data_IF_214036702664
#
_entry.id   IF_214036702664
#
_cell.length_a   1.000
_cell.length_b   1.000
_cell.length_c   1.000
_cell.angle_alpha   90.00
_cell.angle_beta   90.00
_cell.angle_gamma   90.00
#
_symmetry.space_group_name_H-M   'P 1'
#
loop_
_entity.id
_entity.type
_entity.pdbx_description
1 polymer ?
#
# COMPACT_ATOMS: atom_id res chain seq x y z
N UNK A 1 14.21 -16.32 -14.37
CA UNK A 1 13.86 -15.22 -13.83
C UNK A 1 13.99 -13.77 -14.70
N UNK A 2 14.90 -13.69 -15.31
CA UNK A 2 14.83 -12.77 -16.20
C UNK A 2 13.81 -12.43 -16.99
N UNK A 3 13.35 -13.31 -17.69
CA UNK A 3 11.67 -13.67 -18.37
C UNK A 3 10.72 -12.93 -18.14
N UNK A 4 10.13 -13.76 -16.47
CA UNK A 4 9.25 -13.09 -15.63
C UNK A 4 9.69 -11.77 -15.43
N UNK A 5 10.45 -11.53 -14.53
CA UNK A 5 10.99 -9.33 -15.03
C UNK A 5 10.58 -8.96 -15.70
N UNK A 6 11.08 -9.37 -17.39
CA UNK A 6 10.65 -8.91 -18.82
C UNK A 6 9.41 -8.60 -19.02
N UNK A 7 8.43 -9.47 -18.43
CA UNK A 7 6.90 -9.13 -18.53
C UNK A 7 6.57 -8.59 -17.54
N UNK A 8 6.61 -8.05 -16.41
CA UNK A 8 5.86 -7.60 -15.68
C UNK A 8 6.75 -6.69 -15.25
N UNK A 9 7.71 -5.58 -15.53
CA UNK A 9 8.28 -4.46 -15.71
C UNK A 9 8.11 -3.63 -16.43
N UNK A 10 7.03 -3.92 -17.71
CA UNK A 10 6.80 -2.65 -18.11
C UNK A 10 5.31 -1.98 -17.36
N UNK A 11 4.58 -2.75 -16.77
CA UNK A 11 3.52 -2.48 -16.06
C UNK A 11 3.68 -1.70 -14.85
N UNK A 12 5.02 -2.13 -14.31
CA UNK A 12 5.59 -1.42 -12.65
C UNK A 12 5.95 0.36 -13.05
N UNK A 13 5.21 1.14 -12.51
CA UNK A 13 5.65 2.05 -12.74
C UNK A 13 5.74 3.09 -11.60
N UNK A 14 6.59 4.21 -11.46
CA UNK A 14 6.96 5.23 -10.74
C UNK A 14 5.76 6.42 -10.23
N UNK A 15 5.20 6.45 -8.64
CA UNK A 15 4.16 7.29 -7.91
C UNK A 15 5.02 8.51 -7.57
N UNK A 16 5.11 9.53 -8.19
CA UNK A 16 5.56 11.02 -7.46
C UNK A 16 4.35 11.62 -7.41
N UNK A 17 4.33 12.51 -6.05
CA UNK A 17 3.61 12.71 -5.04
C UNK A 17 3.71 14.19 -4.80
N UNK A 18 3.15 14.97 -5.21
CA UNK A 18 3.55 16.25 -4.40
C UNK A 18 2.46 17.20 -3.66
N UNK A 19 3.06 17.62 -2.12
CA UNK A 19 1.83 18.09 -1.65
C UNK A 19 2.34 19.85 -1.19
N UNK A 20 1.66 20.19 -0.92
CA UNK A 20 1.76 22.02 -0.49
C UNK A 20 1.66 21.73 1.09
N UNK A 21 2.62 22.47 1.55
CA UNK A 21 2.10 22.52 3.13
C UNK A 21 2.41 23.86 3.01
N UNK A 22 1.23 24.83 4.00
CA UNK A 22 1.45 25.88 4.07
C UNK A 22 2.28 26.02 5.98
N UNK A 23 3.29 26.04 5.70
CA UNK A 23 3.93 26.44 7.44
C UNK A 23 4.06 27.92 7.69
N UNK A 24 3.29 27.95 8.66
CA UNK A 24 2.97 29.08 9.21
C UNK A 24 4.55 29.10 10.38
N UNK A 25 4.91 30.10 9.81
CA UNK A 25 6.28 30.75 10.65
C UNK A 25 5.90 31.45 11.89
N UNK A 26 6.37 30.73 13.11
CA UNK A 26 6.50 31.16 14.27
C UNK A 26 5.17 31.38 15.16
N UNK A 27 5.23 31.20 16.47
CA UNK A 27 4.08 31.66 17.37
C UNK A 27 4.51 32.93 18.35
N UNK A 28 5.36 33.39 17.51
CA UNK A 28 5.94 35.18 17.80
C UNK A 28 4.92 35.98 16.99
N UNK A 29 4.90 35.59 15.59
CA UNK A 29 3.93 36.58 15.02
C UNK A 29 2.46 36.58 15.74
N UNK A 30 2.02 36.20 16.56
CA UNK A 30 0.87 36.48 16.92
C UNK A 30 0.87 37.23 18.08
N UNK A 31 1.98 37.77 18.20
CA UNK A 31 2.52 38.89 19.06
C UNK A 31 1.96 40.60 18.89
N UNK A 32 0.92 41.01 19.32
CA UNK A 32 0.60 42.09 18.77
C UNK A 32 1.62 43.62 18.73
N UNK A 33 2.77 43.54 19.47
CA UNK A 33 3.85 44.13 19.38
C UNK A 33 5.06 44.00 18.54
N UNK A 34 4.82 42.66 18.20
CA UNK A 34 6.19 42.04 16.79
C UNK A 34 5.42 42.35 15.79
N UNK A 35 4.27 42.12 15.47
CA UNK A 35 3.07 42.42 14.03
C UNK A 35 3.03 44.02 13.50
N UNK A 36 3.09 44.71 14.99
CA UNK A 36 3.43 46.36 14.78
C UNK A 36 4.88 46.82 13.74
N UNK A 37 5.73 46.34 14.59
CA UNK A 37 7.16 46.33 13.74
C UNK A 37 7.49 45.85 13.09
N UNK A 38 6.87 44.48 12.58
CA UNK A 38 7.61 43.73 11.43
C UNK A 38 6.87 42.94 10.94
N UNK A 39 5.32 43.25 10.74
CA UNK A 39 4.27 42.91 10.31
C UNK A 39 4.54 42.28 8.87
N UNK A 40 5.09 43.19 7.84
CA UNK A 40 4.88 43.16 6.68
C UNK A 40 5.99 42.79 6.16
N UNK A 41 7.16 42.61 6.63
CA UNK A 41 8.36 41.73 6.50
C UNK A 41 8.68 40.23 6.54
N UNK A 42 7.38 39.66 7.49
CA UNK A 42 8.27 37.77 8.07
C UNK A 42 6.64 37.10 7.88
N UNK A 43 5.57 38.04 7.23
CA UNK A 43 4.40 37.45 6.99
C UNK A 43 4.11 36.64 5.56
N UNK A 44 5.46 36.10 5.11
CA UNK A 44 5.27 35.14 3.89
C UNK A 44 5.09 33.29 4.55
N UNK A 45 3.95 33.31 4.77
CA UNK A 45 3.36 32.06 4.32
C UNK A 45 4.42 31.40 3.50
N UNK A 46 5.77 30.68 3.65
CA UNK A 46 6.25 29.64 2.77
C UNK A 46 5.88 28.23 2.42
N UNK A 47 5.09 28.66 1.34
CA UNK A 47 4.50 27.27 0.67
C UNK A 47 5.63 26.09 0.55
N UNK A 48 6.28 25.65 0.91
CA UNK A 48 6.64 24.29 1.34
C UNK A 48 6.60 23.11 0.08
N UNK A 49 7.14 22.75 -0.90
CA UNK A 49 6.41 21.25 -1.69
C UNK A 49 7.19 20.37 -1.35
N UNK A 50 6.53 19.31 -0.61
CA UNK A 50 7.21 18.10 -0.09
C UNK A 50 6.29 17.18 -1.05
N UNK A 51 7.44 16.15 -1.90
CA UNK A 51 7.39 15.24 -2.78
C UNK A 51 7.30 14.17 -2.04
N UNK A 52 7.10 12.92 -2.69
CA UNK A 52 7.05 11.83 -1.86
C UNK A 52 6.92 10.71 -3.28
N UNK A 53 7.95 9.85 -3.21
CA UNK A 53 8.21 8.36 -4.54
C UNK A 53 7.32 7.42 -3.66
N UNK A 54 7.01 6.79 -4.69
CA UNK A 54 6.52 5.04 -4.73
C UNK A 54 6.49 4.48 -5.93
N UNK A 55 5.58 3.37 -5.82
CA UNK A 55 5.73 2.89 -7.16
C UNK A 55 3.95 2.38 -7.55
N UNK A 56 3.69 1.97 -8.44
CA UNK A 56 1.95 1.48 -8.71
C UNK A 56 2.73 0.21 -9.89
N UNK A 57 1.22 -0.65 -10.11
CA UNK A 57 0.98 -1.03 -10.72
C UNK A 57 -0.05 -1.22 -11.87
N UNK A 58 0.18 -0.88 -13.36
CA UNK A 58 -1.31 -0.97 -14.01
C UNK A 58 -1.92 -2.28 -14.22
N UNK A 59 -2.97 -1.94 -14.01
CA UNK A 59 -3.74 -3.42 -13.72
C UNK A 59 -4.16 -3.73 -15.09
N UNK A 60 -4.65 -2.40 -15.68
CA UNK A 60 -5.54 -3.20 -16.87
C UNK A 60 -5.43 -1.76 -18.22
N UNK A 61 -5.60 -2.05 -19.39
CA UNK A 61 -5.34 -1.41 -20.99
C UNK A 61 -6.49 0.00 -20.68
N UNK A 62 -6.79 0.23 -19.72
CA UNK A 62 -7.90 1.09 -19.85
C UNK A 62 -6.98 2.46 -18.71
N UNK A 63 -5.61 2.23 -18.14
CA UNK A 63 -4.97 3.37 -17.21
C UNK A 63 -5.50 3.00 -15.97
N UNK A 64 -5.88 1.98 -15.37
CA UNK A 64 -6.11 1.89 -13.85
C UNK A 64 -4.57 1.17 -12.89
N UNK A 65 -4.45 2.61 -12.19
CA UNK A 65 -3.00 1.67 -11.49
C UNK A 65 -3.01 1.06 -10.11
N UNK A 66 -2.97 0.23 -9.69
CA UNK A 66 -3.06 0.00 -8.13
C UNK A 66 -1.66 0.52 -7.23
N UNK A 67 -1.86 0.88 -6.19
CA UNK A 67 -0.68 1.37 -5.44
C UNK A 67 -1.86 1.55 -4.22
N UNK A 68 -0.28 1.88 -3.13
CA UNK A 68 -1.08 1.85 -1.31
C UNK A 68 -1.21 3.57 -1.13
N UNK A 69 -2.33 3.49 -0.34
CA UNK A 69 -2.92 4.41 0.36
C UNK A 69 -1.72 5.25 0.70
N UNK A 70 -1.49 4.81 1.42
CA UNK A 70 -0.21 5.76 1.97
C UNK A 70 0.97 6.94 1.50
N UNK A 71 0.98 5.95 -0.10
CA UNK A 71 1.76 6.23 -0.95
C UNK A 71 1.03 8.29 -1.86
N UNK A 72 -0.30 8.05 -1.65
CA UNK A 72 -0.46 8.92 -2.10
C UNK A 72 -1.78 9.83 -0.94
N UNK A 73 -1.74 9.61 -0.15
CA UNK A 73 -2.71 10.22 0.92
C UNK A 73 -2.28 11.52 1.16
N UNK A 74 -2.98 12.58 1.22
CA UNK A 74 -3.04 14.00 1.39
C UNK A 74 -2.27 14.79 0.21
N UNK A 75 -2.01 14.35 -0.60
CA UNK A 75 -1.22 14.48 -1.82
C UNK A 75 -2.35 15.32 -3.04
N UNK A 76 -1.41 16.71 -3.27
CA UNK A 76 -2.07 18.08 -4.49
C UNK A 76 -2.18 17.20 -5.30
N UNK A 77 -0.89 16.72 -5.83
CA UNK A 77 -1.28 16.01 -7.26
C UNK A 77 -0.55 14.87 -7.29
N UNK A 78 -0.86 14.06 -8.02
CA UNK A 78 0.14 12.82 -8.79
C UNK A 78 0.27 12.69 -9.74
N UNK A 79 1.12 12.12 -10.56
CA UNK A 79 2.48 11.97 -11.44
C UNK A 79 2.75 10.51 -11.46
N UNK A 80 2.65 9.70 -12.66
CA UNK A 80 2.85 8.08 -12.98
C UNK A 80 3.59 8.65 -14.04
N UNK A 81 5.18 7.90 -13.75
CA UNK A 81 5.95 7.68 -14.81
C UNK A 81 5.84 6.17 -15.20
N UNK A 82 6.00 6.19 -16.44
CA UNK A 82 6.28 4.73 -16.73
C UNK A 82 7.49 4.40 -17.09
N UNK A 83 8.06 3.03 -17.24
CA UNK A 83 9.17 2.60 -17.49
C UNK A 83 10.09 3.33 -18.79
N UNK A 84 8.94 3.19 -20.14
CA UNK A 84 9.30 4.02 -20.73
C UNK A 84 9.59 5.62 -21.81
N UNK A 85 9.49 5.95 -20.33
CA UNK A 85 9.38 7.37 -19.93
C UNK A 85 8.46 8.46 -20.36
N UNK A 86 7.07 7.97 -20.79
CA UNK A 86 6.19 8.88 -21.12
C UNK A 86 5.67 8.84 -19.29
N UNK A 87 4.92 10.09 -19.28
CA UNK A 87 4.41 10.03 -17.88
C UNK A 87 3.32 10.61 -17.92
N UNK A 88 1.92 10.62 -16.87
CA UNK A 88 0.43 11.13 -16.84
C UNK A 88 0.57 11.52 -15.38
N UNK A 89 -0.33 12.77 -15.77
CA UNK A 89 -1.39 13.03 -14.38
C UNK A 89 -1.93 12.02 -13.88
N UNK A 90 -1.77 11.54 -12.71
CA UNK A 90 -3.17 10.75 -12.22
C UNK A 90 -4.48 11.60 -12.07
N UNK A 91 -5.63 10.64 -11.48
CA UNK A 91 -6.56 11.17 -10.82
C UNK A 91 -6.69 9.87 -9.94
N UNK A 92 -7.52 10.27 -8.63
CA UNK A 92 -7.78 8.79 -7.79
C UNK A 92 -9.24 8.42 -8.13
N UNK A 93 -9.14 7.61 -8.24
CA UNK A 93 -10.58 6.55 -8.28
C UNK A 93 -11.19 6.38 -7.24
N UNK A 94 -10.07 5.71 -5.73
CA UNK A 94 -10.72 5.69 -4.75
C UNK A 94 -9.71 5.08 -3.72
N UNK A 95 -9.81 5.15 -2.42
CA UNK A 95 -8.83 4.56 -1.45
C UNK A 95 -9.61 3.75 -0.62
N UNK A 96 -8.68 3.02 -0.31
CA UNK A 96 -9.02 1.91 1.15
C UNK A 96 -7.69 1.72 2.18
N UNK A 97 -8.21 3.08 3.49
CA UNK A 97 -7.15 3.04 3.83
C UNK A 97 -6.60 1.59 5.46
N UNK A 98 -8.05 0.97 5.36
CA UNK A 98 -8.06 -0.37 6.31
C UNK A 98 -7.41 -1.25 5.46
N UNK A 99 -7.07 -1.51 3.78
CA UNK A 99 -6.10 -2.26 3.64
C UNK A 99 -5.09 -1.82 3.00
N UNK A 100 -4.90 -0.45 2.88
CA UNK A 100 -3.83 0.32 2.50
C UNK A 100 -3.50 0.33 1.05
N UNK A 101 -4.89 0.52 0.22
CA UNK A 101 -5.02 0.59 -1.33
C UNK A 101 -5.21 1.57 -1.39
N UNK A 102 -4.80 2.02 -3.07
CA UNK A 102 -5.31 2.85 -3.78
C UNK A 102 -5.21 2.78 -5.20
N UNK A 103 -6.73 2.94 -5.99
CA UNK A 103 -6.58 3.21 -7.08
C UNK A 103 -6.79 4.47 -7.76
N UNK A 104 -5.64 4.56 -9.20
CA UNK A 104 -5.63 5.94 -9.63
C UNK A 104 -5.62 5.47 -11.24
N UNK A 105 -6.47 6.58 -11.83
CA UNK A 105 -6.76 6.43 -13.46
C UNK A 105 -5.82 7.48 -13.84
N UNK A 106 -4.74 6.88 -15.08
CA UNK A 106 -4.35 7.67 -16.15
C UNK A 106 -4.94 7.46 -17.52
N UNK A 107 -4.30 8.57 -18.47
CA UNK A 107 -4.86 8.65 -19.46
C UNK A 107 -3.87 8.74 -20.62
N UNK A 108 -3.59 7.51 -21.34
CA UNK A 108 -2.48 7.32 -22.01
C UNK A 108 -3.08 5.96 -23.15
N UNK A 109 -1.71 6.16 -24.41
CA UNK A 109 -2.23 4.51 -24.84
C UNK A 109 -1.34 3.63 -24.81
N UNK A 110 -1.87 2.99 -25.50
CA UNK A 110 -1.07 1.22 -25.38
C UNK A 110 -0.33 0.76 -24.37
N UNK A 111 -1.20 1.10 -22.97
CA UNK A 111 -0.34 0.74 -21.85
C UNK A 111 -0.51 -0.55 -21.62
N UNK A 112 0.54 -0.98 -21.04
CA UNK A 112 1.06 -2.69 -20.49
C UNK A 112 0.46 -2.69 -19.53
N UNK A 113 -0.38 -3.94 -19.33
CA UNK A 113 -1.03 -4.57 -18.12
C UNK A 113 -0.20 -5.86 -17.28
N UNK A 114 -0.45 -5.70 -16.50
CA UNK A 114 -0.08 -7.01 -15.40
C UNK A 114 -0.75 -7.97 -15.59
N UNK A 115 0.07 -9.22 -15.53
CA UNK A 115 -1.10 -10.45 -15.50
C UNK A 115 -0.85 -10.70 -14.32
N UNK A 116 -2.45 -11.11 -13.83
CA UNK A 116 -2.62 -11.37 -12.00
C UNK A 116 -2.02 -13.50 -12.20
N UNK A 117 -1.66 -13.15 -10.93
CA UNK A 117 -1.56 -14.82 -10.40
C UNK A 117 -2.27 -14.84 -9.51
N UNK A 118 -2.30 -15.68 -8.18
CA UNK A 118 -3.21 -16.14 -7.94
C UNK A 118 -2.07 -16.29 -6.07
N UNK A 119 -3.10 -15.63 -5.29
CA UNK A 119 -1.85 -15.45 -3.96
C UNK A 119 -2.54 -16.79 -2.86
N UNK A 120 -4.18 -17.19 -2.90
CA UNK A 120 -4.49 -18.13 -2.49
C UNK A 120 -3.50 -19.06 -2.27
N UNK A 121 -2.89 -19.71 -3.56
CA UNK A 121 -2.19 -21.19 -3.82
C UNK A 121 -0.84 -21.27 -3.38
N UNK A 122 -0.29 -20.08 -2.86
CA UNK A 122 1.21 -19.44 -1.81
C UNK A 122 1.60 -20.33 -0.93
N UNK A 123 2.98 -21.27 -1.45
CA UNK A 123 3.27 -22.08 -0.32
C UNK A 123 5.09 -21.21 -0.12
N UNK A 124 5.00 -21.40 1.22
CA UNK A 124 6.75 -21.41 1.66
C UNK A 124 7.50 -21.55 0.73
N UNK A 125 8.43 -20.96 0.51
CA UNK A 125 9.88 -21.53 -0.48
C UNK A 125 9.69 -21.05 -1.43
N UNK A 126 8.36 -20.64 -2.11
CA UNK A 126 7.89 -20.08 -3.28
C UNK A 126 8.97 -19.13 -3.85
N UNK A 127 9.09 -19.04 -4.90
CA UNK A 127 10.15 -17.94 -5.25
C UNK A 127 9.10 -16.44 -6.06
N UNK A 128 9.57 -15.19 -5.24
CA UNK A 128 9.27 -14.21 -5.29
C UNK A 128 10.08 -12.94 -5.98
N UNK A 129 9.78 -12.23 -6.92
CA UNK A 129 10.52 -10.97 -6.68
C UNK A 129 9.67 -9.69 -7.08
N UNK A 130 10.41 -8.72 -6.29
CA UNK A 130 9.58 -7.88 -5.76
C UNK A 130 10.25 -6.68 -6.93
N UNK A 131 9.31 -5.49 -7.32
CA UNK A 131 9.44 -4.80 -8.49
C UNK A 131 9.41 -3.12 -8.15
N UNK A 132 10.00 -2.56 -7.89
CA UNK A 132 9.50 -0.95 -7.59
C UNK A 132 10.24 -0.08 -8.21
N UNK A 133 10.43 1.06 -7.28
CA UNK A 133 11.51 2.42 -7.31
C UNK A 133 11.92 2.70 -6.18
N UNK A 134 13.32 1.98 -5.53
CA UNK A 134 13.56 2.30 -3.98
C UNK A 134 14.40 3.46 -4.33
N UNK A 135 13.97 4.48 -3.50
CA UNK A 135 14.83 5.86 -3.34
C UNK A 135 14.82 6.70 -4.33
N UNK A 136 13.40 6.44 -5.61
CA UNK A 136 13.83 6.94 -6.46
C UNK A 136 14.98 7.12 -7.96
N UNK A 137 15.81 5.98 -7.18
CA UNK A 137 16.90 6.01 -7.99
C UNK A 137 16.57 4.83 -9.79
N UNK A 138 15.63 4.42 -9.78
CA UNK A 138 15.30 3.87 -11.21
C UNK A 138 14.79 2.26 -10.64
N UNK A 139 13.88 1.91 -11.85
CA UNK A 139 13.74 0.20 -11.21
C UNK A 139 14.07 -0.43 -11.36
N UNK A 140 13.80 -0.97 -9.94
CA UNK A 140 14.75 -2.11 -9.60
C UNK A 140 14.46 -3.17 -8.93
N UNK A 141 14.90 -4.67 -9.19
CA UNK A 141 14.10 -5.64 -8.84
C UNK A 141 15.11 -6.70 -7.87
N UNK A 142 14.13 -7.06 -6.91
CA UNK A 142 15.07 -7.53 -5.97
C UNK A 142 14.29 -9.22 -5.64
N UNK A 143 15.23 -10.09 -5.24
CA UNK A 143 14.99 -11.50 -5.27
C UNK A 143 14.69 -12.21 -3.87
N UNK A 144 13.51 -12.97 -3.86
CA UNK A 144 13.75 -14.16 -2.33
C UNK A 144 12.73 -14.51 -2.42
N UNK A 145 11.88 -15.09 -1.53
CA UNK A 145 10.96 -16.57 -1.30
C UNK A 145 9.83 -16.19 -0.55
N UNK A 146 8.93 -16.64 -0.18
CA UNK A 146 7.67 -16.49 0.16
C UNK A 146 7.91 -16.83 1.45
N UNK A 147 8.22 -15.94 2.83
CA UNK A 147 8.60 -16.61 4.31
C UNK A 147 7.39 -17.03 4.95
N UNK A 148 6.29 -16.39 4.54
CA UNK A 148 5.51 -16.45 5.18
C UNK A 148 3.99 -16.47 4.88
N UNK A 149 2.74 -16.67 4.68
CA UNK A 149 1.30 -16.14 4.23
C UNK A 149 0.34 -15.69 5.44
N UNK A 150 -0.43 -15.06 5.43
CA UNK A 150 -1.14 -14.92 6.91
C UNK A 150 -0.77 -14.24 7.59
N UNK A 151 0.50 -13.39 7.46
CA UNK A 151 0.65 -11.70 8.22
C UNK A 151 -0.44 -11.04 9.31
N UNK A 152 -1.07 -11.43 10.13
CA UNK A 152 -1.37 -10.52 11.12
C UNK A 152 -0.91 -9.78 12.30
N UNK A 153 -2.01 -9.52 12.85
CA UNK A 153 -2.05 -8.68 14.33
C UNK A 153 -0.97 -8.26 14.12
N UNK A 154 -0.21 -7.61 13.47
CA UNK A 154 1.65 -6.47 12.73
C UNK A 154 0.43 -4.63 13.44
N UNK A 155 -0.19 -4.39 13.07
CA UNK A 155 -0.70 -3.08 13.64
C UNK A 155 -0.26 -2.05 12.67
N UNK A 156 -0.25 -2.85 11.03
CA UNK A 156 0.59 -1.81 10.16
C UNK A 156 -1.25 -1.47 9.29
N UNK A 157 -2.04 -1.96 9.42
CA UNK A 157 -3.39 -1.96 8.69
C UNK A 157 -4.56 -2.45 9.38
N UNK A 158 -5.80 -1.57 9.23
CA UNK A 158 -7.01 -2.55 10.16
C UNK A 158 -7.40 -4.24 9.63
N UNK A 159 -7.16 -4.32 8.13
CA UNK A 159 -7.02 -5.78 7.68
C UNK A 159 -5.67 -6.19 7.14
N UNK A 160 -5.07 -6.88 8.38
CA UNK A 160 -3.81 -7.49 7.64
C UNK A 160 -3.76 -9.59 7.27
N UNK A 161 -3.61 -9.31 6.09
CA UNK A 161 -3.43 -10.74 5.49
C UNK A 161 -1.86 -11.13 4.71
N UNK A 162 -1.16 -10.29 5.09
CA UNK A 162 -0.10 -9.77 4.52
C UNK A 162 0.75 -11.31 4.05
N UNK A 163 1.09 -11.55 2.90
CA UNK A 163 2.65 -12.17 2.06
C UNK A 163 3.69 -11.55 3.38
N UNK A 164 4.52 -12.99 3.89
CA UNK A 164 5.75 -12.01 3.91
C UNK A 164 7.06 -12.74 2.99
N UNK A 165 7.81 -12.02 2.57
CA UNK A 165 9.31 -12.20 1.71
C UNK A 165 9.93 -11.83 2.08
N UNK A 166 11.28 -12.31 2.18
CA UNK A 166 12.75 -12.07 2.12
C UNK A 166 13.43 -11.15 0.88
N UNK A 167 12.89 -11.15 0.00
CA UNK A 167 13.13 -10.16 -1.28
C UNK A 167 13.01 -8.43 -0.41
N UNK A 168 13.99 -7.83 -1.10
CA UNK A 168 14.58 -6.43 -0.14
C UNK A 168 13.22 -5.59 -0.78
N UNK A 169 12.46 -5.71 -0.10
CA UNK A 169 11.60 -4.10 0.28
C UNK A 169 12.36 -3.09 0.87
N UNK A 170 12.61 -1.97 0.19
CA UNK A 170 12.68 -0.73 0.62
C UNK A 170 11.65 0.66 0.31
N UNK A 171 11.97 1.71 0.78
CA UNK A 171 11.31 2.63 1.03
C UNK A 171 10.97 3.71 -0.61
N UNK A 172 10.05 3.52 -1.09
CA UNK A 172 9.67 3.51 -2.65
C UNK A 172 9.14 2.71 -3.84
N UNK A 173 9.57 0.94 -2.96
CA UNK A 173 9.20 -0.16 -3.93
C UNK A 173 7.34 0.07 -3.23
N UNK A 174 6.62 0.34 -2.23
CA UNK A 174 5.61 0.44 -1.49
C UNK A 174 4.67 0.81 -2.56
N UNK A 175 3.84 0.25 -3.15
CA UNK A 175 2.85 0.05 -4.10
C UNK A 175 3.17 -0.68 -5.59
N UNK A 176 4.47 -1.07 -5.52
CA UNK A 176 5.03 -1.95 -6.88
C UNK A 176 4.69 -3.42 -6.63
N UNK A 177 5.38 -4.53 -7.83
CA UNK A 177 4.49 -5.76 -7.59
C UNK A 177 5.47 -6.65 -6.72
N UNK A 178 4.64 -7.60 -6.36
CA UNK A 178 5.38 -8.40 -5.80
C UNK A 178 4.96 -9.42 -7.01
N UNK A 179 5.96 -10.31 -7.64
CA UNK A 179 5.44 -11.38 -8.58
C UNK A 179 6.04 -12.45 -8.47
N UNK A 180 5.57 -13.50 -8.89
CA UNK A 180 5.95 -15.25 -9.03
C UNK A 180 7.17 -15.10 -10.51
N UNK A 181 7.78 -16.29 -10.39
CA UNK A 181 8.35 -16.61 -11.29
C UNK A 181 8.16 -17.11 -12.53
N UNK A 182 7.00 -16.43 -12.79
CA UNK A 182 6.44 -16.66 -13.98
C UNK A 182 5.88 -15.00 -14.55
N UNK A 183 6.50 -13.96 -13.80
CA UNK A 183 6.11 -12.92 -14.00
C UNK A 183 4.36 -12.28 -13.96
N UNK A 184 3.73 -13.20 -13.03
CA UNK A 184 2.17 -12.58 -12.53
C UNK A 184 2.47 -12.40 -11.28
N UNK A 185 1.49 -11.20 -11.02
CA UNK A 185 1.33 -10.18 -9.67
C UNK A 185 0.27 -11.37 -8.89
N UNK A 186 1.49 -11.45 -7.92
CA UNK A 186 0.65 -12.24 -6.14
C UNK A 186 0.60 -11.45 -5.09
N UNK A 187 0.85 -10.12 -5.31
CA UNK A 187 0.68 -9.31 -4.04
C UNK A 187 0.89 -7.72 -4.59
N UNK A 188 1.26 -6.67 -3.84
CA UNK A 188 1.50 -5.15 -3.64
C UNK A 188 2.29 -4.97 -2.23
N UNK A 189 3.47 -4.52 -2.85
CA UNK A 189 4.72 -4.09 -1.58
C UNK A 189 4.21 -3.50 -1.06
N UNK A 190 3.85 -3.40 0.18
CA UNK A 190 3.57 -2.48 1.48
C UNK A 190 4.14 -1.78 2.09
N UNK A 191 4.96 -2.85 2.99
CA UNK A 191 5.87 -2.61 4.22
C UNK A 191 6.73 -3.20 4.38
N UNK A 192 7.74 -2.95 5.42
CA UNK A 192 9.24 -3.66 6.16
C UNK A 192 8.71 -3.33 7.54
N UNK A 193 8.73 -4.15 8.05
CA UNK A 193 8.94 -4.41 9.81
C UNK A 193 10.72 -4.06 9.58
N UNK A 194 10.43 -2.96 10.09
CA UNK A 194 12.20 -2.55 9.98
C UNK A 194 12.40 -1.91 11.21
N UNK A 195 13.59 -1.52 11.75
CA UNK A 195 13.43 -0.46 13.41
C UNK A 195 15.11 0.52 12.82
N UNK A 196 15.39 0.01 11.22
CA UNK A 196 15.86 1.13 10.89
C UNK A 196 15.69 1.61 9.62
N UNK A 197 15.05 1.56 9.61
CA UNK A 197 14.10 1.97 8.41
C UNK A 197 14.39 1.26 6.57
N UNK A 198 15.14 0.21 6.49
CA UNK A 198 15.38 -0.54 5.43
C UNK A 198 15.11 -1.96 5.94
N UNK A 199 15.36 -2.77 4.11
CA UNK A 199 15.10 -3.74 4.56
C UNK A 199 15.93 -4.65 5.80
N UNK A 200 15.50 -5.89 6.42
CA UNK A 200 16.02 -6.45 7.55
C UNK A 200 15.78 -8.01 7.31
N UNK A 201 15.17 -8.60 6.01
CA UNK A 201 14.32 -9.70 5.59
C UNK A 201 13.14 -10.06 5.51
N UNK A 202 12.60 -8.98 5.60
CA UNK A 202 11.16 -9.05 6.26
C UNK A 202 10.13 -8.20 5.49
N UNK A 203 10.12 -8.13 4.48
CA UNK A 203 9.34 -7.60 3.75
C UNK A 203 7.79 -8.13 3.85
N UNK A 204 6.47 -7.14 3.70
CA UNK A 204 5.39 -7.10 3.65
C UNK A 204 4.42 -6.93 2.43
N UNK A 205 3.76 -7.53 1.77
CA UNK A 205 2.74 -7.14 0.79
C UNK A 205 1.63 -8.02 0.73
N UNK A 206 0.41 -7.07 -0.12
CA UNK A 206 -0.84 -7.04 0.07
C UNK A 206 -1.19 -8.50 -0.92
N UNK A 207 -1.85 -9.41 -0.30
CA UNK A 207 -2.58 -10.27 -0.84
C UNK A 207 -2.78 -9.97 -2.23
N UNK A 208 -2.94 -10.35 -3.79
CA UNK A 208 -3.54 -9.89 -5.03
C UNK A 208 -5.05 -10.76 -4.85
N UNK A 209 -5.54 -11.74 -4.00
CA UNK A 209 -6.52 -11.84 -4.00
C UNK A 209 -7.38 -10.82 -3.32
N UNK A 210 -6.69 -10.79 -2.15
CA UNK A 210 -7.30 -9.17 -1.27
C UNK A 210 -7.32 -8.14 -2.21
N UNK A 211 -6.43 -7.77 -2.45
CA UNK A 211 -6.17 -6.52 -3.54
C UNK A 211 -7.56 -6.55 -4.62
N UNK A 212 -7.71 -7.14 -5.60
CA UNK A 212 -8.87 -7.45 -6.85
C UNK A 212 -9.99 -7.19 -5.70
N UNK A 213 -10.71 -7.88 -4.89
CA UNK A 213 -11.61 -7.60 -4.32
C UNK A 213 -12.03 -6.05 -3.65
N UNK A 214 -10.67 -5.62 -3.32
CA UNK A 214 -10.98 -3.86 -2.87
C UNK A 214 -10.92 -2.99 -4.43
N UNK A 215 -10.14 -3.84 -5.58
CA UNK A 215 -9.57 -2.58 -6.11
C UNK A 215 -11.25 -2.66 -7.57
N UNK A 216 -11.90 -4.11 -7.22
CA UNK A 216 -13.64 -4.04 -7.89
C UNK A 216 -14.30 -3.23 -7.49
N UNK A 217 -14.71 -3.08 -5.66
CA UNK A 217 -15.33 -1.90 -5.74
C UNK A 217 -15.00 -0.74 -5.75
N UNK A 218 -13.50 -0.46 -5.36
CA UNK A 218 -13.25 1.06 -6.00
C UNK A 218 -13.44 1.15 -7.44
N UNK A 219 -12.89 0.64 -8.42
CA UNK A 219 -13.60 1.03 -9.53
C UNK A 219 -15.48 1.11 -10.15
N UNK A 220 -15.67 -0.14 -9.10
CA UNK A 220 -17.29 0.17 -9.95
C UNK A 220 -18.39 0.91 -9.11
N UNK A 221 -17.47 1.53 -7.33
CA UNK A 221 -18.15 2.20 -6.45
C UNK A 221 -18.02 3.35 -6.20
N UNK A 222 -16.54 3.35 -6.32
CA UNK A 222 -15.76 4.85 -5.69
C UNK A 222 -15.17 4.51 -4.30
N UNK A 223 -16.00 3.48 -3.62
CA UNK A 223 -15.34 3.57 -1.98
C UNK A 223 -15.71 1.90 -1.87
N UNK A 224 -14.64 1.41 -1.05
CA UNK A 224 -15.05 -0.56 -0.60
C UNK A 224 -16.12 0.14 0.65
N UNK A 225 -16.93 -1.54 0.58
CA UNK A 225 -18.30 -1.27 1.57
C UNK A 225 -17.81 -2.33 2.15
N UNK A 226 -17.96 -2.60 3.69
CA UNK A 226 -17.81 -3.47 4.32
C UNK A 226 -19.07 -3.92 5.37
N UNK A 227 -19.31 -5.42 5.09
CA UNK A 227 -20.24 -5.28 6.37
C UNK A 227 -20.29 -5.24 8.08
N UNK A 228 -20.98 -4.94 8.55
CA UNK A 228 -20.90 -5.49 10.12
C UNK A 228 -21.29 -6.11 11.16
N UNK A 229 -21.06 -6.92 11.61
CA UNK A 229 -21.74 -8.41 11.85
C UNK A 229 -22.03 -7.78 13.52
N UNK A 230 -21.70 -6.74 14.25
CA UNK A 230 -22.26 -6.28 15.28
C UNK A 230 -22.02 -7.21 16.42
N UNK A 231 -21.37 -7.93 16.17
CA UNK A 231 -20.56 -9.02 17.10
C UNK A 231 -19.37 -8.35 18.09
N UNK A 232 -18.93 -8.65 19.36
CA UNK A 232 -18.06 -8.69 20.44
C UNK A 232 -16.95 -10.05 19.74
N UNK A 233 -16.11 -10.52 19.67
CA UNK A 233 -15.38 -11.92 19.59
C UNK A 233 -13.59 -11.76 19.62
N UNK A 234 -13.36 -13.06 20.46
CA UNK A 234 -12.18 -13.02 20.99
C UNK A 234 -11.22 -14.46 20.28
N UNK A 235 -10.23 -14.23 20.07
CA UNK A 235 -9.72 -15.84 20.17
C UNK A 235 -9.89 -16.66 20.62
N UNK A 236 -10.31 -18.10 20.76
CA UNK A 236 -10.24 -18.96 21.63
C UNK A 236 -8.86 -19.48 21.82
N UNK A 237 -8.01 -19.60 23.37
CA UNK A 237 -7.48 -19.79 23.76
C UNK A 237 -7.34 -20.89 24.57
N UNK A 238 -5.87 -21.49 24.47
CA UNK A 238 -5.66 -22.53 25.11
C UNK A 238 -6.65 -22.86 27.04
N UNK A 239 -6.69 -21.62 27.16
CA UNK A 239 -6.92 -21.22 28.97
C UNK A 239 -7.98 -20.81 28.89
N UNK A 240 -8.98 -20.03 27.93
CA UNK A 240 -10.45 -20.25 27.55
C UNK A 240 -10.91 -21.77 27.12
N UNK A 241 -10.66 -22.42 26.35
CA UNK A 241 -11.02 -23.44 26.07
C UNK A 241 -11.27 -24.65 27.65
N UNK A 242 -9.87 -24.36 27.90
CA UNK A 242 -10.17 -25.35 29.36
C UNK A 242 -11.47 -24.76 30.66
N UNK A 243 -11.37 -23.14 30.50
CA UNK A 243 -12.84 -22.87 31.33
C UNK A 243 -13.78 -22.96 31.01
N UNK A 244 -14.23 -23.34 29.63
CA UNK A 244 -15.70 -24.06 28.61
C UNK A 244 -15.28 -25.37 29.01
N UNK A 245 -14.71 -26.28 29.27
CA UNK A 245 -14.58 -27.94 29.10
C UNK A 245 -14.34 -27.94 27.90
N UNK A 246 -14.37 -27.32 26.81
CA UNK A 246 -13.78 -27.68 25.66
C UNK A 246 -12.40 -28.98 25.08
N UNK A 247 -12.54 -29.52 24.28
CA UNK A 247 -11.33 -30.59 23.75
C UNK A 247 -10.75 -29.68 23.08
N UNK A 248 -10.44 -28.81 22.41
CA UNK A 248 -9.49 -27.92 21.21
C UNK A 248 -9.89 -26.51 21.46
N UNK A 249 -8.76 -25.99 21.36
CA UNK A 249 -8.79 -24.09 21.22
C UNK A 249 -9.14 -23.21 20.15
N UNK A 250 -9.79 -24.09 19.07
CA UNK A 250 -9.87 -23.35 17.69
C UNK A 250 -11.50 -22.61 17.70
N UNK A 251 -11.33 -21.51 16.72
CA UNK A 251 -12.44 -20.74 16.79
C UNK A 251 -12.26 -19.27 17.63
N UNK A 252 -13.76 -18.85 17.76
CA UNK A 252 -14.03 -17.34 18.28
C UNK A 252 -14.66 -18.07 19.36
N UNK A 253 -14.48 -16.94 20.34
CA UNK A 253 -15.36 -16.84 21.63
C UNK A 253 -16.34 -15.72 21.00
N UNK A 254 -18.15 -15.55 21.21
CA UNK A 254 -18.79 -14.73 21.06
C UNK A 254 -19.04 -14.22 22.17
N UNK A 255 -18.54 -12.76 22.87
CA UNK A 255 -18.93 -12.89 24.24
C UNK A 255 -19.92 -11.63 24.37
N UNK A 256 -20.18 -10.86 22.76
CA UNK A 256 -21.43 -9.70 22.70
C UNK A 256 -21.53 -9.28 21.60
N UNK A 257 -22.89 -9.78 21.43
CA UNK A 257 -23.95 -8.94 20.31
C UNK A 257 -24.44 -8.13 20.28
N UNK A 258 -24.39 -6.75 19.42
CA UNK A 258 -24.38 -5.41 20.07
C UNK A 258 -26.35 -5.82 19.04
N UNK A 259 -26.77 -4.62 19.62
CA UNK A 259 -28.25 -3.92 18.87
C UNK A 259 -28.27 -3.72 17.66
N UNK A 260 -28.91 -4.39 16.85
CA UNK A 260 -28.72 -4.23 15.06
C UNK A 260 -27.77 -4.71 14.41
N UNK A 261 -27.01 -5.47 14.78
CA UNK A 261 -26.42 -6.34 14.61
C UNK A 261 -27.02 -7.88 13.92
#
# INVERSE_FOLDING_TARGET
YADAVARATPAVVNVHTAKVITRRVHPLLNDPVFQQFFGDRFARSRKEIQTSLGSGVIISVQGYVLTNNHVIEGADEIQVLLNDGRSARASVVGTDADTDLAVLRIDLDKLPSIVFGNSDNLRVGDVTLAIGNPFGVGQTVTFGIISATGRDRLGITAYEEFIQTDAAINPGNSGGALINAHGELIGINSAIYSRSGGSQGIGLAIPISLAKGVMTQIIEQGHVVRGWLGIEAHDMTPELAESFDLSFAHGMLINGVMRGG
#
